data_IF_289191545696
#
_entry.id   IF_289191545696
#
_cell.length_a   1.000
_cell.length_b   1.000
_cell.length_c   1.000
_cell.angle_alpha   90.00
_cell.angle_beta   90.00
_cell.angle_gamma   90.00
#
_symmetry.space_group_name_H-M   'P 1'
#
loop_
_entity.id
_entity.type
_entity.pdbx_description
1 polymer ?
#
# COMPACT_ATOMS: atom_id res chain seq x y z
N UNK A 1 14.67 -14.11 -29.44
CA UNK A 1 14.83 -13.17 -28.95
C UNK A 1 13.64 -12.14 -29.44
N UNK A 2 13.45 -11.92 -30.61
CA UNK A 2 12.61 -10.24 -31.05
C UNK A 2 10.51 -10.60 -30.55
N UNK A 3 10.48 -12.17 -30.76
CA UNK A 3 9.03 -12.57 -30.83
C UNK A 3 8.89 -12.32 -29.39
N UNK A 4 9.59 -12.28 -28.04
CA UNK A 4 9.89 -12.38 -26.41
C UNK A 4 9.60 -11.00 -26.37
N UNK A 5 10.28 -9.73 -26.99
CA UNK A 5 10.26 -8.54 -26.59
C UNK A 5 9.21 -7.62 -27.30
N UNK A 6 8.62 -8.09 -28.30
CA UNK A 6 7.39 -7.55 -28.74
C UNK A 6 6.04 -7.57 -28.20
N UNK A 7 5.76 -8.83 -27.36
CA UNK A 7 5.05 -9.41 -26.41
C UNK A 7 4.98 -8.37 -25.24
N UNK A 8 6.10 -7.66 -24.72
CA UNK A 8 6.25 -7.55 -23.55
C UNK A 8 6.33 -5.78 -23.77
N UNK A 9 6.31 -5.52 -25.06
CA UNK A 9 6.26 -4.08 -25.49
C UNK A 9 5.13 -3.34 -24.80
N UNK A 10 3.67 -4.39 -25.46
CA UNK A 10 2.49 -3.41 -25.48
C UNK A 10 2.34 -3.43 -23.50
N UNK A 11 2.46 -4.40 -22.42
CA UNK A 11 2.25 -4.32 -21.55
C UNK A 11 3.14 -3.68 -21.01
N UNK A 12 4.63 -3.65 -21.26
CA UNK A 12 5.50 -2.77 -20.79
C UNK A 12 4.53 -1.02 -21.08
N UNK A 13 4.30 -0.68 -21.87
CA UNK A 13 3.60 0.87 -22.38
C UNK A 13 2.32 1.13 -21.36
N UNK A 14 1.40 -0.26 -21.44
CA UNK A 14 0.46 0.10 -20.36
C UNK A 14 1.15 0.72 -18.61
N UNK A 15 1.69 -0.14 -18.90
CA UNK A 15 2.30 -0.02 -17.36
C UNK A 15 3.11 1.34 -16.82
N UNK A 16 4.00 2.16 -18.02
CA UNK A 16 4.26 3.50 -17.91
C UNK A 16 3.02 4.09 -18.13
N UNK A 17 2.14 4.12 -18.59
CA UNK A 17 0.97 5.14 -18.83
C UNK A 17 0.08 4.95 -17.60
N UNK A 18 0.17 3.86 -16.63
CA UNK A 18 -0.49 3.82 -15.63
C UNK A 18 0.13 4.23 -14.32
N UNK A 19 1.56 4.25 -14.73
CA UNK A 19 2.10 4.70 -13.30
C UNK A 19 2.19 6.52 -13.77
N UNK A 20 2.17 6.99 -14.72
CA UNK A 20 2.38 8.32 -15.21
C UNK A 20 1.00 8.81 -14.70
N UNK A 21 -0.17 8.33 -14.98
CA UNK A 21 -0.98 8.41 -14.64
C UNK A 21 -1.58 8.78 -13.20
N UNK A 22 -0.86 7.58 -12.55
CA UNK A 22 -1.81 8.18 -11.01
C UNK A 22 -0.43 8.62 -10.44
N UNK A 23 0.36 8.59 -10.84
CA UNK A 23 1.69 9.91 -10.30
C UNK A 23 1.22 11.09 -10.67
N UNK A 24 1.06 11.40 -11.97
CA UNK A 24 0.27 12.81 -11.72
C UNK A 24 -1.08 12.97 -11.36
N UNK A 25 -2.18 11.92 -10.86
CA UNK A 25 -3.23 12.13 -9.98
C UNK A 25 -2.47 12.37 -8.45
N UNK A 26 -1.81 12.09 -7.94
CA UNK A 26 -1.34 11.90 -7.00
C UNK A 26 -0.45 12.80 -6.53
N UNK A 27 0.78 13.59 -7.73
CA UNK A 27 0.76 14.92 -7.68
C UNK A 27 0.12 16.25 -7.54
N UNK A 28 -1.11 16.39 -8.34
CA UNK A 28 -1.84 17.24 -8.37
C UNK A 28 -3.18 16.81 -6.98
N UNK A 29 -2.66 15.83 -6.01
CA UNK A 29 -3.87 15.87 -4.62
C UNK A 29 -5.05 15.69 -4.97
N UNK A 30 -5.32 14.97 -6.46
CA UNK A 30 -6.65 13.88 -6.20
C UNK A 30 -6.89 13.00 -5.07
N UNK A 31 -6.22 12.25 -4.35
CA UNK A 31 -6.44 11.69 -3.55
C UNK A 31 -6.56 12.40 -2.16
N UNK A 32 -6.18 13.32 -2.08
CA UNK A 32 -5.77 14.46 -0.84
C UNK A 32 -7.37 14.09 -0.19
N UNK A 33 -8.61 15.03 -1.02
CA UNK A 33 -10.45 14.49 -0.30
C UNK A 33 -10.28 13.16 0.02
N UNK A 34 -9.46 12.34 0.12
CA UNK A 34 -10.29 10.58 -0.19
C UNK A 34 -9.44 10.45 1.37
N UNK A 35 -8.07 10.45 1.20
CA UNK A 35 -7.07 10.60 2.62
C UNK A 35 -7.57 11.45 3.51
N UNK A 36 -7.80 12.42 3.57
CA UNK A 36 -8.48 13.57 4.73
C UNK A 36 -9.72 12.90 5.20
N UNK A 37 -10.96 12.63 4.74
CA UNK A 37 -12.14 11.76 4.55
C UNK A 37 -11.85 10.88 5.13
N UNK A 38 -11.31 10.00 5.21
CA UNK A 38 -10.79 8.61 6.08
C UNK A 38 -10.18 8.75 7.58
N UNK A 39 -9.14 9.78 7.22
CA UNK A 39 -8.35 10.31 8.45
C UNK A 39 -9.97 11.00 9.51
N UNK A 40 -10.39 11.98 9.05
CA UNK A 40 -11.56 12.42 9.77
C UNK A 40 -12.42 11.04 10.39
N UNK A 41 -12.71 10.50 9.07
CA UNK A 41 -13.19 9.13 9.77
C UNK A 41 -13.27 8.27 11.12
N UNK A 42 -11.83 8.01 10.84
CA UNK A 42 -11.16 7.44 12.02
C UNK A 42 -11.10 8.05 13.36
N UNK A 43 -11.70 9.18 13.31
CA UNK A 43 -11.51 9.76 14.87
C UNK A 43 -10.22 9.29 15.70
N UNK A 44 -10.64 9.13 16.96
CA UNK A 44 -9.39 8.71 18.02
C UNK A 44 -9.24 6.95 18.47
N UNK A 45 -10.51 6.12 17.59
CA UNK A 45 -10.40 4.82 17.92
C UNK A 45 -8.85 4.30 17.08
N UNK A 46 -7.96 3.62 18.12
CA UNK A 46 -6.59 2.98 17.64
C UNK A 46 -6.77 1.53 16.15
N UNK A 47 -8.47 1.38 16.20
CA UNK A 47 -8.74 0.14 15.42
C UNK A 47 -9.38 0.75 13.92
N UNK A 48 -9.69 1.66 14.06
CA UNK A 48 -10.44 2.53 12.96
C UNK A 48 -9.07 3.12 12.22
N UNK A 49 -8.35 3.68 13.11
CA UNK A 49 -7.08 4.22 12.52
C UNK A 49 -5.98 3.40 11.53
N UNK A 50 -6.23 2.17 12.27
CA UNK A 50 -5.26 0.86 11.40
C UNK A 50 -5.74 0.33 10.27
N UNK A 51 -7.02 0.58 10.07
CA UNK A 51 -7.91 0.06 8.95
C UNK A 51 -8.02 1.55 7.96
N UNK A 52 -8.38 2.70 8.72
CA UNK A 52 -8.28 3.86 7.76
C UNK A 52 -6.50 4.00 7.02
N UNK A 53 -5.74 3.66 7.88
CA UNK A 53 -4.22 3.54 7.45
C UNK A 53 -4.10 2.58 6.21
N UNK A 54 -4.48 1.35 6.59
CA UNK A 54 -5.22 0.38 5.31
C UNK A 54 -5.27 1.01 3.95
N UNK A 55 -6.62 1.35 4.04
CA UNK A 55 -7.13 1.97 2.76
C UNK A 55 -6.54 3.00 2.42
N UNK A 56 -5.85 3.49 3.00
CA UNK A 56 -4.98 4.74 2.56
C UNK A 56 -3.59 4.28 1.86
N UNK A 57 -3.09 3.28 2.50
CA UNK A 57 -2.01 2.36 1.81
C UNK A 57 -2.35 1.81 0.35
N UNK A 58 -3.74 1.30 0.51
CA UNK A 58 -4.09 0.58 -1.16
C UNK A 58 -4.61 1.57 -2.00
N UNK A 59 -4.78 2.88 -1.64
CA UNK A 59 -5.38 4.06 -2.32
C UNK A 59 -3.94 4.75 -3.16
N UNK A 60 -2.68 4.95 -1.91
CA UNK A 60 -1.24 5.02 -2.46
C UNK A 60 -0.76 4.39 -3.59
N UNK A 61 -0.90 3.05 -3.14
CA UNK A 61 -0.33 1.72 -4.09
C UNK A 61 -0.84 1.71 -5.17
N UNK A 62 -2.06 2.66 -6.03
CA UNK A 62 -2.13 2.41 -7.57
C UNK A 62 -1.33 2.63 -8.27
N UNK A 63 -0.51 3.73 -8.34
CA UNK A 63 0.61 3.78 -9.28
C UNK A 63 1.43 2.84 -9.23
N UNK A 64 1.48 1.40 -8.38
CA UNK A 64 2.26 1.00 -8.58
C UNK A 64 3.89 0.58 -7.86
N UNK A 65 4.11 1.78 -7.41
CA UNK A 65 5.51 1.92 -6.56
C UNK A 65 5.02 2.14 -5.16
N UNK A 66 6.30 1.12 -4.37
CA UNK A 66 6.49 0.99 -3.16
C UNK A 66 6.89 2.38 -2.64
N UNK A 67 8.09 3.24 -3.08
CA UNK A 67 8.37 3.72 -2.56
C UNK A 67 7.36 5.62 -2.60
N UNK A 68 6.78 5.41 -3.70
CA UNK A 68 5.39 6.57 -3.50
C UNK A 68 4.24 6.33 -2.46
N UNK A 69 4.25 4.80 -2.32
CA UNK A 69 3.36 4.38 -1.31
C UNK A 69 3.76 4.93 0.41
N UNK A 70 4.64 4.10 0.61
CA UNK A 70 5.77 4.72 1.84
C UNK A 70 5.91 6.16 2.55
N UNK A 71 6.01 7.39 1.44
CA UNK A 71 6.20 7.93 1.18
C UNK A 71 5.63 9.35 1.79
N UNK A 72 4.12 8.77 1.42
CA UNK A 72 2.79 9.53 1.46
C UNK A 72 1.85 9.12 2.70
N UNK A 73 1.82 8.14 2.38
CA UNK A 73 0.88 7.23 3.56
C UNK A 73 1.71 7.13 4.83
N UNK A 74 2.90 7.21 5.08
CA UNK A 74 3.08 7.51 6.62
C UNK A 74 3.15 8.69 6.87
N UNK A 75 3.56 9.63 6.32
CA UNK A 75 3.53 10.74 6.75
C UNK A 75 2.25 11.36 7.02
N UNK A 76 1.21 10.84 6.17
CA UNK A 76 -0.43 11.29 6.39
C UNK A 76 -1.04 10.76 7.36
N UNK A 77 -0.44 9.83 7.81
CA UNK A 77 -1.42 8.83 8.90
C UNK A 77 -0.62 9.02 10.41
N UNK A 78 0.96 9.29 10.52
CA UNK A 78 1.83 9.34 11.33
C UNK A 78 1.47 9.83 12.61
N UNK A 79 0.86 11.83 12.26
CA UNK A 79 -0.05 12.75 12.94
C UNK A 79 -0.70 12.00 14.08
N UNK A 80 -1.35 11.29 13.51
CA UNK A 80 -2.60 10.37 14.19
C UNK A 80 -2.41 9.15 15.43
N UNK A 81 -1.14 8.80 14.82
CA UNK A 81 -0.18 7.55 15.10
C UNK A 81 0.35 8.06 16.58
N UNK A 82 1.08 9.23 16.27
CA UNK A 82 1.49 10.25 17.51
C UNK A 82 0.70 10.16 18.62
N UNK A 83 -0.38 11.44 18.10
CA UNK A 83 -1.50 11.64 18.83
C UNK A 83 -2.06 10.68 19.89
N UNK A 84 -2.22 9.23 19.30
CA UNK A 84 -2.65 8.35 20.03
C UNK A 84 -1.98 7.02 20.55
N UNK A 85 -0.56 7.80 20.65
CA UNK A 85 0.68 6.93 21.43
C UNK A 85 0.95 5.59 20.73
N UNK A 86 0.09 5.69 19.52
CA UNK A 86 0.13 4.61 18.71
C UNK A 86 1.48 3.94 18.06
N UNK A 87 2.25 2.62 18.11
CA UNK A 87 3.63 2.08 17.54
C UNK A 87 3.55 2.27 16.27
N UNK A 88 4.16 3.28 15.79
CA UNK A 88 4.62 3.69 14.70
C UNK A 88 5.64 2.25 13.70
N UNK A 89 6.06 1.16 14.41
CA UNK A 89 6.14 -0.14 13.80
C UNK A 89 4.60 -0.61 13.32
N UNK A 90 3.54 -0.60 13.95
CA UNK A 90 2.43 -1.04 13.37
C UNK A 90 2.01 -0.40 12.09
N UNK A 91 2.21 1.17 12.04
CA UNK A 91 1.66 1.99 10.90
C UNK A 91 2.45 1.84 10.10
N UNK A 92 3.92 1.22 9.65
CA UNK A 92 4.71 0.75 8.86
C UNK A 92 4.43 -0.94 8.15
N UNK A 93 3.94 -1.40 9.56
CA UNK A 93 3.57 -3.02 8.99
C UNK A 93 2.00 -2.45 7.89
N UNK A 94 1.15 -2.06 8.67
CA UNK A 94 0.20 -1.79 7.91
C UNK A 94 -0.17 -1.49 6.36
N UNK A 95 0.73 -0.27 6.11
CA UNK A 95 1.18 0.21 4.76
C UNK A 95 1.92 -0.64 3.79
N UNK A 96 3.00 -1.44 4.34
CA UNK A 96 3.37 -2.71 3.76
C UNK A 96 2.59 -3.59 3.87
N UNK A 97 1.57 -4.36 4.26
CA UNK A 97 0.24 -5.28 3.83
C UNK A 97 -0.16 -4.72 2.84
N UNK A 98 -0.37 -3.28 2.78
CA UNK A 98 -1.38 -2.41 1.78
C UNK A 98 -0.89 -2.54 0.20
N UNK A 99 0.54 -2.19 1.05
CA UNK A 99 1.70 -2.16 -0.67
C UNK A 99 1.40 -3.36 -1.35
N UNK A 100 1.99 -4.79 -0.36
CA UNK A 100 2.04 -6.26 -1.01
C UNK A 100 0.60 -6.48 -1.56
N UNK A 101 -0.65 -6.35 -1.00
CA UNK A 101 -1.69 -7.04 -1.54
C UNK A 101 -2.02 -6.08 -3.03
N UNK A 102 -1.56 -4.74 -3.20
CA UNK A 102 -1.83 -4.28 -4.14
C UNK A 102 -1.12 -3.78 -5.03
N UNK A 103 0.30 -4.54 -4.74
CA UNK A 103 1.08 -5.03 -6.29
C UNK A 103 0.98 -5.83 -7.54
N UNK A 104 -0.12 -6.45 -7.05
CA UNK A 104 -0.48 -7.40 -8.19
C UNK A 104 -1.77 -7.12 -8.95
N UNK A 105 -2.25 -6.11 -8.95
CA UNK A 105 -2.91 -5.26 -9.71
C UNK A 105 -2.35 -5.58 -11.26
N UNK A 106 -3.27 -5.44 -11.91
CA UNK A 106 -2.77 -6.05 -13.83
C UNK A 106 -1.82 -4.95 -14.45
N UNK A 107 -1.47 -3.89 -13.51
CA UNK A 107 -0.09 -2.97 -14.09
C UNK A 107 0.89 -3.18 -12.81
N UNK A 108 0.63 -3.67 -12.29
CA UNK A 108 1.53 -4.06 -10.88
C UNK A 108 2.96 -5.31 -11.62
N UNK A 109 3.88 -4.79 -10.88
CA UNK A 109 5.48 -5.24 -11.24
C UNK A 109 5.49 -6.69 -11.47
N UNK A 110 4.77 -7.60 -10.47
CA UNK A 110 4.79 -9.20 -10.19
C UNK A 110 3.88 -9.61 -11.32
N UNK A 111 2.52 -8.62 -11.63
CA UNK A 111 2.12 -9.76 -12.77
C UNK A 111 2.14 -9.27 -14.15
N UNK A 112 3.11 -8.17 -14.15
CA UNK A 112 3.50 -8.09 -15.69
C UNK A 112 4.66 -8.74 -16.15
N UNK A 113 5.56 -9.04 -15.14
CA UNK A 113 7.08 -10.07 -15.13
C UNK A 113 6.06 -11.32 -15.42
N UNK A 114 5.31 -11.55 -14.78
CA UNK A 114 4.44 -13.21 -14.76
C UNK A 114 4.10 -13.44 -16.30
N UNK A 115 3.39 -12.53 -17.20
CA UNK A 115 2.73 -12.46 -18.10
C UNK A 115 3.87 -12.34 -19.19
N UNK A 116 4.70 -11.64 -18.90
CA UNK A 116 6.04 -11.72 -19.41
C UNK A 116 6.71 -13.51 -19.97
N UNK A 117 6.70 -14.15 -18.75
CA UNK A 117 7.64 -14.78 -18.48
C UNK A 117 6.34 -16.22 -19.47
N UNK A 118 5.31 -16.17 -19.07
CA UNK A 118 4.62 -16.87 -19.81
C UNK A 118 4.75 -17.04 -21.46
N UNK A 119 4.62 -15.56 -21.86
CA UNK A 119 4.50 -15.46 -23.15
C UNK A 119 6.28 -15.73 -23.76
N UNK A 120 7.29 -15.56 -22.68
CA UNK A 120 8.77 -16.57 -22.99
C UNK A 120 8.20 -18.16 -23.68
N UNK A 121 7.39 -18.74 -23.15
CA UNK A 121 7.07 -20.32 -23.28
C UNK A 121 6.22 -20.84 -23.55
N UNK A 122 5.63 -19.57 -24.59
CA UNK A 122 4.71 -19.35 -26.00
C UNK A 122 3.11 -19.61 -25.25
N UNK A 123 2.86 -19.16 -24.26
CA UNK A 123 1.84 -18.98 -24.23
C UNK A 123 1.37 -17.41 -24.19
N UNK A 124 0.45 -17.00 -24.51
CA UNK A 124 0.18 -15.53 -25.12
C UNK A 124 -0.99 -15.29 -24.16
N UNK A 125 -0.64 -14.48 -23.06
CA UNK A 125 -1.22 -13.76 -21.61
C UNK A 125 -1.35 -12.85 -21.21
N UNK A 126 -1.99 -11.57 -21.31
CA UNK A 126 -1.40 -10.24 -20.51
C UNK A 126 -1.49 -10.25 -19.44
N UNK A 127 -1.26 -9.06 -18.51
CA UNK A 127 -1.55 -9.14 -17.53
C UNK A 127 -3.29 -8.89 -16.85
N UNK A 128 -3.78 -8.59 -17.70
CA UNK A 128 -4.97 -8.39 -16.86
C UNK A 128 -6.00 -9.60 -17.32
N UNK A 129 -5.57 -10.65 -17.98
CA UNK A 129 -6.05 -12.30 -17.99
C UNK A 129 -5.46 -12.83 -16.65
N UNK A 130 -4.33 -12.67 -16.50
CA UNK A 130 -3.63 -13.13 -14.87
C UNK A 130 -4.35 -12.74 -14.02
N UNK A 131 -4.72 -11.47 -14.36
CA UNK A 131 -5.40 -10.52 -12.45
C UNK A 131 -6.57 -11.37 -12.47
N UNK A 132 -7.54 -11.37 -13.47
CA UNK A 132 -8.61 -11.89 -13.77
C UNK A 132 -8.85 -13.55 -13.12
N UNK A 133 -7.30 -13.89 -13.32
CA UNK A 133 -7.39 -15.35 -12.78
C UNK A 133 -7.11 -15.62 -11.49
N UNK A 134 -6.42 -14.77 -10.55
CA UNK A 134 -6.30 -14.44 -9.31
C UNK A 134 -7.60 -13.55 -8.43
N UNK A 135 -7.74 -12.87 -9.39
CA UNK A 135 -8.65 -12.24 -8.52
C UNK A 135 -9.25 -12.61 -7.16
N UNK A 136 -10.08 -13.86 -7.00
CA UNK A 136 -10.61 -14.48 -5.79
C UNK A 136 -9.74 -14.08 -5.21
N UNK A 137 -8.43 -15.20 -5.37
CA UNK A 137 -7.34 -14.92 -3.82
C UNK A 137 -6.98 -13.91 -3.76
N UNK A 138 -7.12 -12.55 -4.46
CA UNK A 138 -6.36 -11.37 -4.19
C UNK A 138 -7.40 -10.83 -3.23
N UNK A 139 -8.96 -10.66 -3.55
CA UNK A 139 -10.04 -10.79 -2.72
C UNK A 139 -9.91 -11.11 -1.34
N UNK A 140 -9.76 -12.68 -0.99
CA UNK A 140 -9.32 -13.17 0.07
C UNK A 140 -8.62 -12.16 1.21
N UNK A 141 -7.27 -12.37 0.65
CA UNK A 141 -5.91 -11.36 0.93
C UNK A 141 -6.11 -10.13 1.38
N UNK A 142 -7.29 -9.38 0.37
CA UNK A 142 -7.13 -8.12 0.65
C UNK A 142 -8.57 -8.19 1.91
N UNK A 143 -9.30 -8.98 2.62
CA UNK A 143 -10.00 -9.31 3.52
C UNK A 143 -9.07 -9.62 4.59
N UNK A 144 -7.96 -10.83 4.78
CA UNK A 144 -7.61 -11.12 5.15
C UNK A 144 -6.29 -9.70 5.87
N UNK A 145 -6.14 -9.15 5.00
CA UNK A 145 -5.40 -8.06 5.08
C UNK A 145 -5.43 -7.07 6.09
N UNK A 146 -7.26 -6.68 5.83
CA UNK A 146 -7.59 -5.56 6.05
C UNK A 146 -8.15 -6.63 7.81
N UNK A 147 -8.01 -7.68 8.12
CA UNK A 147 -8.70 -8.31 9.60
C UNK A 147 -7.42 -8.07 10.48
N UNK A 148 -6.33 -8.05 10.09
CA UNK A 148 -4.87 -8.21 10.01
C UNK A 148 -4.64 -6.60 10.98
N UNK A 149 -5.23 -5.67 10.24
CA UNK A 149 -4.69 -4.53 10.58
C UNK A 149 -5.94 -4.26 11.86
N UNK A 150 -6.89 -4.65 11.94
CA UNK A 150 -7.83 -4.24 12.60
C UNK A 150 -7.23 -5.36 13.87
N UNK A 151 -6.83 -6.07 13.90
CA UNK A 151 -6.37 -6.74 15.04
C UNK A 151 -4.94 -6.32 15.34
N UNK A 152 -4.27 -5.56 14.59
CA UNK A 152 -3.13 -4.92 14.99
C UNK A 152 -3.47 -3.61 16.10
N UNK A 153 -4.77 -3.06 15.56
CA UNK A 153 -5.80 -1.97 15.76
C UNK A 153 -6.00 -2.61 17.14
N UNK A 154 -6.85 -3.61 17.27
CA UNK A 154 -7.15 -4.22 18.77
C UNK A 154 -6.07 -4.52 19.59
N UNK A 155 -4.90 -5.12 19.44
CA UNK A 155 -3.52 -4.59 20.07
C UNK A 155 -3.23 -3.91 20.68
N UNK A 156 -3.26 -2.50 19.69
CA UNK A 156 -2.38 -1.04 20.20
C UNK A 156 -3.42 -0.42 21.31
N UNK A 157 -4.66 -0.72 21.10
CA UNK A 157 -5.81 -0.23 22.04
C UNK A 157 -5.51 -0.99 23.76
N UNK A 158 -5.30 -1.83 23.50
CA UNK A 158 -5.41 -3.11 24.95
C UNK A 158 -4.21 -2.62 25.45
N UNK A 159 -2.71 -2.29 24.53
CA UNK A 159 -1.34 -1.93 24.89
C UNK A 159 -1.55 -0.64 25.47
N UNK A 160 -1.88 0.60 25.04
CA UNK A 160 -2.45 1.84 25.42
C UNK A 160 -3.52 1.52 26.84
N UNK A 161 -4.52 0.90 26.43
CA UNK A 161 -5.74 0.84 27.84
C UNK A 161 -4.18 0.34 28.84
N UNK A 162 -3.38 -0.64 28.79
CA UNK A 162 -2.50 -0.79 29.88
C UNK A 162 -1.49 0.07 30.64
N UNK A 163 -1.59 1.52 29.72
CA UNK A 163 -0.64 2.25 29.97
C UNK A 163 0.92 1.57 29.56
N UNK A 164 0.86 0.68 28.92
CA UNK A 164 2.67 0.24 28.12
C UNK A 164 3.20 1.23 27.27
N UNK A 165 4.13 1.92 27.36
CA UNK A 165 4.62 2.41 26.22
C UNK A 165 4.51 2.40 24.72
N UNK A 166 4.60 2.81 24.03
CA UNK A 166 5.17 2.87 22.28
C UNK A 166 6.73 2.43 22.24
N UNK A 167 6.66 1.43 21.30
CA UNK A 167 8.32 0.95 21.02
C UNK A 167 8.95 2.24 20.29
N UNK A 168 9.94 3.15 21.06
CA UNK A 168 10.79 4.16 20.28
C UNK A 168 11.59 3.38 19.01
N UNK A 169 11.29 4.12 17.83
CA UNK A 169 11.98 4.25 16.69
C UNK A 169 13.35 4.34 16.94
N UNK A 170 14.29 3.63 17.14
CA UNK A 170 15.83 4.36 17.36
C UNK A 170 16.44 5.32 16.31
N UNK A 171 15.72 5.51 15.31
CA UNK A 171 16.34 6.22 14.16
C UNK A 171 15.85 8.00 13.87
N UNK A 172 14.38 8.30 14.91
CA UNK A 172 13.67 9.17 14.35
C UNK A 172 14.29 10.78 15.44
N UNK A 173 14.89 9.88 16.63
CA UNK A 173 15.31 10.66 17.91
C UNK A 173 16.81 11.79 17.32
N UNK A 174 17.57 11.13 16.72
CA UNK A 174 18.80 11.48 16.23
C UNK A 174 18.78 12.40 15.11
N UNK A 175 17.60 13.04 13.99
CA UNK A 175 17.38 13.66 13.17
C UNK A 175 17.05 15.03 13.89
N UNK A 176 16.28 15.04 15.10
CA UNK A 176 15.94 16.41 16.01
C UNK A 176 16.85 16.79 16.51
N UNK A 177 18.08 16.25 16.95
CA UNK A 177 19.33 17.38 17.50
C UNK A 177 20.39 17.62 17.06
N UNK A 178 20.34 17.83 15.84
CA UNK A 178 21.25 18.21 14.42
C UNK A 178 20.62 19.48 13.75
N UNK A 179 19.83 20.44 14.51
CA UNK A 179 19.40 21.46 14.53
C UNK A 179 19.42 22.41 15.69
#
# INVERSE_FOLDING_TARGET
MGKGLSSIVATGVMFIFAILFFSTCSDAGVFDPIINRILKFTGEDPVKVCIGTFLIGCICHLDGSGATTFLIAIPACMPLFQKLKMNLWVEATIVALAAGIMNVMPWGGPTVRAAAAMSGLGYEVTGSELWVGIMPAWIAGLVVCLLIAAFLGKKEAKRIAAGIPAQEVTGLTEAKTTN
#
